data_IF_432469512105
#
_entry.id   IF_432469512105
#
_cell.length_a   1.000
_cell.length_b   1.000
_cell.length_c   1.000
_cell.angle_alpha   90.00
_cell.angle_beta   90.00
_cell.angle_gamma   90.00
#
_symmetry.space_group_name_H-M   'P 1'
#
loop_
_entity.id
_entity.type
_entity.pdbx_description
1 polymer ?
#
# COMPACT_ATOMS: atom_id res chain seq x y z
N UNK A 1 -25.87 -37.06 -26.98
CA UNK A 1 -24.63 -37.78 -26.15
C UNK A 1 -23.41 -36.42 -26.61
N UNK A 2 -23.58 -35.71 -26.71
CA UNK A 2 -22.77 -34.71 -26.73
C UNK A 2 -22.91 -33.19 -25.53
N UNK A 3 -23.16 -33.35 -24.30
CA UNK A 3 -23.34 -32.28 -23.45
C UNK A 3 -22.13 -32.79 -22.35
N UNK A 4 -21.14 -32.73 -23.10
CA UNK A 4 -19.81 -32.90 -22.12
C UNK A 4 -18.41 -31.93 -22.29
N UNK A 5 -19.23 -30.82 -23.34
CA UNK A 5 -18.12 -30.08 -23.84
C UNK A 5 -18.24 -28.44 -23.08
N UNK A 6 -18.87 -28.12 -22.44
CA UNK A 6 -19.31 -27.06 -21.67
C UNK A 6 -18.92 -26.93 -20.13
N UNK A 7 -18.15 -27.51 -19.84
CA UNK A 7 -17.64 -27.12 -18.60
C UNK A 7 -16.21 -26.64 -18.44
N UNK A 8 -15.46 -26.72 -19.53
CA UNK A 8 -14.01 -26.76 -19.79
C UNK A 8 -13.83 -24.95 -19.75
N UNK A 9 -14.74 -24.33 -19.82
CA UNK A 9 -14.23 -22.95 -20.28
C UNK A 9 -14.30 -21.77 -19.23
N UNK A 10 -15.04 -21.99 -17.51
CA UNK A 10 -14.92 -21.49 -17.46
C UNK A 10 -13.72 -21.26 -16.04
N UNK A 11 -12.75 -21.97 -15.83
CA UNK A 11 -11.65 -21.62 -15.19
C UNK A 11 -10.62 -20.73 -15.61
N UNK A 12 -10.40 -19.96 -16.80
CA UNK A 12 -9.35 -19.15 -18.03
C UNK A 12 -9.94 -17.76 -17.52
N UNK A 13 -10.51 -17.17 -16.84
CA UNK A 13 -11.44 -15.82 -16.25
C UNK A 13 -10.66 -15.23 -15.61
N UNK A 14 -9.67 -16.06 -14.42
CA UNK A 14 -9.89 -15.43 -13.05
C UNK A 14 -8.40 -15.21 -12.57
N UNK A 15 -7.13 -15.15 -13.41
CA UNK A 15 -5.69 -14.79 -13.09
C UNK A 15 -5.41 -13.29 -13.27
N UNK A 16 -6.28 -12.52 -13.17
CA UNK A 16 -6.13 -11.23 -13.66
C UNK A 16 -5.71 -10.51 -12.16
N UNK A 17 -6.87 -10.45 -10.97
CA UNK A 17 -7.36 -9.46 -10.17
C UNK A 17 -6.62 -9.85 -9.31
N UNK A 18 -5.06 -10.00 -9.18
CA UNK A 18 -4.62 -10.84 -7.88
C UNK A 18 -3.21 -9.94 -7.50
N UNK A 19 -2.50 -8.80 -8.79
CA UNK A 19 -1.73 -8.37 -8.19
C UNK A 19 -1.86 -6.92 -7.87
N UNK A 20 -1.02 -6.91 -6.78
CA UNK A 20 -0.70 -5.78 -5.81
C UNK A 20 0.11 -4.50 -6.52
N UNK A 21 -0.36 -3.52 -6.95
CA UNK A 21 0.03 -1.82 -7.50
C UNK A 21 1.05 -1.30 -6.49
N UNK A 22 1.19 -1.90 -5.20
CA UNK A 22 1.55 -0.88 -3.85
C UNK A 22 1.88 -1.84 -3.01
N UNK A 23 2.74 -1.73 -1.84
CA UNK A 23 3.09 -2.51 -1.01
C UNK A 23 4.11 -1.44 0.32
N UNK A 24 3.24 -1.43 1.34
CA UNK A 24 3.98 -0.59 2.20
C UNK A 24 4.43 -1.26 3.51
N UNK A 25 6.09 -1.66 3.78
CA UNK A 25 6.06 -2.15 4.85
C UNK A 25 6.61 -0.95 6.28
N UNK A 26 6.82 -1.41 7.59
CA UNK A 26 6.66 -0.52 8.45
C UNK A 26 7.02 -1.24 9.69
N UNK A 27 8.13 -0.70 10.55
CA UNK A 27 8.55 -0.70 11.59
C UNK A 27 8.38 0.38 12.54
N UNK A 28 6.88 0.34 13.54
CA UNK A 28 6.87 1.52 14.32
C UNK A 28 7.59 1.89 15.33
N UNK A 29 8.20 0.59 15.79
CA UNK A 29 9.10 0.89 17.18
C UNK A 29 10.17 2.16 16.89
N UNK A 30 10.60 1.59 15.58
CA UNK A 30 11.98 3.07 15.27
C UNK A 30 10.88 4.18 13.85
N UNK A 31 9.87 4.14 13.93
CA UNK A 31 9.38 5.43 13.01
C UNK A 31 9.13 5.11 11.72
N UNK A 32 9.82 3.89 11.48
CA UNK A 32 10.62 3.49 9.84
C UNK A 32 8.99 3.11 8.80
N UNK A 33 9.37 3.43 7.70
CA UNK A 33 8.42 3.50 6.51
C UNK A 33 9.31 2.85 5.53
N UNK A 34 8.67 2.24 4.70
CA UNK A 34 8.97 2.09 3.16
C UNK A 34 8.05 1.55 2.10
N UNK A 35 7.58 1.92 1.28
CA UNK A 35 6.70 1.75 0.23
C UNK A 35 7.39 1.06 -0.91
N UNK A 36 7.02 0.20 -2.12
CA UNK A 36 7.37 -0.23 -3.45
C UNK A 36 6.01 -0.28 -3.84
N UNK A 37 6.05 0.46 -5.44
CA UNK A 37 4.82 0.57 -6.28
C UNK A 37 5.27 0.96 -7.94
N UNK A 38 4.33 0.29 -8.14
CA UNK A 38 4.40 0.15 -10.05
C UNK A 38 4.14 1.59 -10.06
N UNK A 39 5.50 2.21 -11.35
CA UNK A 39 5.50 2.99 -11.74
C UNK A 39 4.78 3.51 -13.15
N UNK A 40 5.16 4.40 -13.86
CA UNK A 40 4.70 4.48 -15.56
C UNK A 40 5.44 3.51 -16.10
N UNK A 41 6.62 3.35 -15.83
CA UNK A 41 7.85 1.89 -16.73
C UNK A 41 8.13 1.04 -16.22
N UNK A 42 7.98 1.00 -14.68
CA UNK A 42 8.26 -0.37 -14.01
C UNK A 42 6.99 -1.12 -13.16
N UNK A 43 6.90 -2.25 -13.63
CA UNK A 43 5.56 -3.26 -13.50
C UNK A 43 6.60 -4.20 -12.47
N UNK A 44 5.74 -4.46 -11.49
CA UNK A 44 6.30 -5.67 -10.67
C UNK A 44 5.34 -6.16 -9.94
N UNK A 45 5.37 -7.64 -9.51
CA UNK A 45 4.45 -8.40 -8.76
C UNK A 45 4.58 -8.39 -7.60
N UNK A 46 3.22 -8.58 -6.91
CA UNK A 46 3.28 -8.40 -5.51
C UNK A 46 4.48 -8.99 -4.54
N UNK A 47 4.68 -10.26 -5.26
CA UNK A 47 5.82 -10.60 -4.19
C UNK A 47 7.18 -9.88 -4.14
N UNK A 48 7.55 -8.88 -5.60
CA UNK A 48 8.59 -8.25 -5.49
C UNK A 48 8.59 -6.88 -5.14
N UNK A 49 7.13 -6.52 -5.30
CA UNK A 49 7.08 -5.59 -4.60
C UNK A 49 7.02 -5.53 -2.55
N UNK A 50 6.63 -6.10 -2.41
CA UNK A 50 7.03 -6.47 -0.85
C UNK A 50 8.38 -7.41 -0.44
N UNK A 51 9.22 -7.70 -1.54
CA UNK A 51 10.77 -8.27 -1.45
C UNK A 51 11.19 -6.74 -0.73
N UNK A 52 11.24 -5.78 -2.32
CA UNK A 52 11.81 -4.53 -2.51
C UNK A 52 11.46 -3.63 -1.20
N UNK A 53 10.23 -3.47 -1.02
CA UNK A 53 9.49 -2.87 0.72
C UNK A 53 10.25 -3.19 1.81
N UNK A 54 10.14 -4.65 2.16
CA UNK A 54 11.27 -5.30 3.30
C UNK A 54 12.36 -4.98 3.53
N UNK A 55 12.95 -4.92 2.28
CA UNK A 55 14.57 -5.02 2.10
C UNK A 55 14.69 -3.38 2.35
N UNK A 56 14.03 -2.10 1.49
CA UNK A 56 14.27 -0.86 2.04
C UNK A 56 14.01 -0.57 3.62
N UNK A 57 12.76 -1.39 4.27
CA UNK A 57 12.43 -1.26 5.56
C UNK A 57 13.98 -1.42 6.29
N UNK A 58 14.18 -2.64 5.92
CA UNK A 58 15.68 -2.58 6.78
C UNK A 58 16.87 -2.28 6.97
N UNK A 59 16.95 -1.68 5.59
CA UNK A 59 18.07 -0.94 5.26
C UNK A 59 17.97 0.00 5.99
N UNK A 60 16.59 0.92 6.31
CA UNK A 60 16.65 2.33 6.77
C UNK A 60 16.45 2.24 8.24
N UNK A 61 17.00 0.79 9.00
CA UNK A 61 17.35 0.38 10.30
C UNK A 61 15.90 -0.37 11.12
N UNK A 62 15.05 -1.12 10.21
CA UNK A 62 14.14 -1.52 10.74
C UNK A 62 14.56 -2.63 10.88
N UNK A 63 13.96 -3.31 12.46
CA UNK A 63 14.55 -4.49 13.23
C UNK A 63 13.36 -5.53 12.76
N UNK A 64 11.67 -5.04 13.01
CA UNK A 64 10.62 -5.97 13.09
C UNK A 64 9.81 -4.80 11.50
N UNK A 65 10.35 -5.16 10.79
CA UNK A 65 9.87 -4.63 9.01
C UNK A 65 8.11 -5.65 9.29
N UNK A 66 6.69 -5.11 9.35
CA UNK A 66 5.78 -5.54 9.24
C UNK A 66 5.41 -5.28 7.82
N UNK A 67 4.56 -5.99 6.88
CA UNK A 67 3.38 -5.16 5.84
C UNK A 67 2.38 -4.83 6.68
N UNK A 68 2.26 -3.64 6.41
CA UNK A 68 0.81 -2.38 6.58
C UNK A 68 -0.01 -2.49 5.82
N UNK A 69 0.16 -2.49 4.64
CA UNK A 69 -0.54 -2.16 3.66
C UNK A 69 -0.13 -3.16 1.98
N UNK A 70 -0.83 -3.58 1.39
CA UNK A 70 -0.76 -4.33 -0.17
C UNK A 70 -2.03 -4.46 -0.82
N UNK A 71 -2.34 -3.27 -1.92
CA UNK A 71 -3.53 -2.98 -2.41
C UNK A 71 -3.26 -3.49 -4.18
N UNK A 72 -4.16 -3.81 -4.69
CA UNK A 72 -4.08 -3.61 -6.42
C UNK A 72 -4.80 -2.01 -6.86
N UNK A 73 -4.81 -1.19 -6.03
CA UNK A 73 -5.61 0.15 -6.64
C UNK A 73 -4.62 0.78 -6.93
N UNK A 74 -4.96 1.11 -8.27
CA UNK A 74 -3.89 2.26 -8.69
C UNK A 74 -4.44 3.53 -8.43
N UNK A 75 -4.18 4.83 -8.67
CA UNK A 75 -4.44 6.34 -7.89
C UNK A 75 -3.51 6.62 -7.18
N UNK A 76 -4.21 7.81 -6.37
CA UNK A 76 -3.32 8.16 -5.83
C UNK A 76 -3.34 7.78 -3.99
N UNK A 77 -2.24 7.63 -3.69
CA UNK A 77 -1.51 7.08 -2.17
C UNK A 77 -0.96 8.34 -1.31
N UNK A 78 -1.80 7.99 0.00
CA UNK A 78 -1.33 9.17 0.84
C UNK A 78 -0.89 8.27 2.21
N UNK A 79 0.17 8.35 2.97
CA UNK A 79 0.43 8.12 4.17
C UNK A 79 0.95 9.17 4.80
N UNK A 80 0.33 8.82 6.14
CA UNK A 80 0.75 9.63 7.14
C UNK A 80 1.15 8.77 8.55
N UNK A 81 1.95 9.38 9.09
CA UNK A 81 2.66 9.15 10.31
C UNK A 81 3.25 10.01 11.52
N UNK A 82 2.75 9.71 12.88
CA UNK A 82 3.39 10.46 13.68
C UNK A 82 3.06 9.51 15.04
N UNK A 83 2.19 10.12 16.00
CA UNK A 83 1.98 9.50 17.89
C UNK A 83 1.00 9.78 18.13
N UNK A 84 0.55 8.36 19.06
CA UNK A 84 -0.74 8.91 19.77
C UNK A 84 -0.33 9.69 21.15
N UNK A 85 -1.77 10.52 21.62
CA UNK A 85 -1.05 11.15 22.99
C UNK A 85 -0.15 10.01 24.01
N UNK A 86 -0.30 8.87 24.12
CA UNK A 86 0.89 8.20 24.63
C UNK A 86 2.29 8.21 24.44
N UNK A 87 2.52 8.85 23.30
CA UNK A 87 3.93 8.81 22.59
C UNK A 87 4.29 7.67 21.54
N UNK A 88 3.34 6.40 21.33
CA UNK A 88 3.63 5.69 20.48
C UNK A 88 2.93 6.17 19.09
N UNK A 89 4.02 5.28 18.24
CA UNK A 89 3.81 5.50 16.90
C UNK A 89 2.75 5.17 16.09
N UNK A 90 2.20 6.08 15.18
CA UNK A 90 1.14 6.02 14.11
C UNK A 90 1.08 5.79 12.62
N UNK A 91 0.77 4.98 11.95
CA UNK A 91 1.29 5.15 10.49
C UNK A 91 -0.23 4.86 10.08
N UNK A 92 -0.80 5.20 9.04
CA UNK A 92 -2.06 4.85 8.57
C UNK A 92 -1.49 5.08 6.92
N UNK A 93 -2.23 4.77 5.86
CA UNK A 93 -2.29 5.10 4.57
C UNK A 93 -3.81 4.57 4.24
N UNK A 94 -3.85 5.49 2.97
CA UNK A 94 -5.14 5.91 1.87
C UNK A 94 -4.84 5.04 0.89
N UNK A 95 -5.37 4.29 -0.02
CA UNK A 95 -5.26 3.91 -1.20
C UNK A 95 -5.82 4.25 -2.63
N UNK A 96 -5.62 4.55 -3.62
CA UNK A 96 -6.67 4.29 -4.74
C UNK A 96 -7.36 5.49 -5.09
N UNK A 97 -7.16 7.04 -4.45
CA UNK A 97 -7.89 7.93 -4.29
C UNK A 97 -7.90 8.63 -5.72
N UNK A 98 -8.67 9.36 -6.19
CA UNK A 98 -9.01 10.55 -7.87
C UNK A 98 -7.96 11.40 -7.07
N UNK A 99 -7.87 11.91 -6.58
CA UNK A 99 -7.00 13.41 -6.19
C UNK A 99 -6.13 13.06 -5.12
N UNK A 100 -4.83 13.81 -5.21
CA UNK A 100 -3.74 13.96 -4.11
C UNK A 100 -4.30 14.45 -2.79
N UNK A 101 -5.33 15.48 -2.91
CA UNK A 101 -6.42 15.83 -1.87
C UNK A 101 -7.39 14.92 -1.01
N UNK A 102 -7.73 13.97 -1.86
CA UNK A 102 -8.63 12.92 -1.37
C UNK A 102 -7.75 11.70 -0.94
N UNK A 103 -6.75 11.20 -1.06
CA UNK A 103 -5.77 10.28 -0.50
C UNK A 103 -5.00 11.08 1.37
N UNK A 104 -4.75 12.67 1.26
CA UNK A 104 -4.24 13.14 2.38
C UNK A 104 -5.85 13.15 3.07
N UNK A 105 -6.77 13.33 2.85
CA UNK A 105 -7.77 13.77 3.77
C UNK A 105 -8.31 12.39 4.40
N UNK A 106 -7.90 11.30 3.06
CA UNK A 106 -8.55 9.84 4.30
C UNK A 106 -7.29 9.22 4.44
N UNK A 107 -5.73 9.27 4.58
CA UNK A 107 -5.21 9.07 5.51
C UNK A 107 -5.29 9.51 6.64
N UNK A 108 -5.38 11.27 6.91
CA UNK A 108 -5.64 11.82 8.16
C UNK A 108 -6.77 11.11 9.30
N UNK A 109 -7.61 10.84 7.99
CA UNK A 109 -9.09 10.11 8.95
C UNK A 109 -8.83 8.82 9.46
N UNK A 110 -7.96 7.91 8.81
CA UNK A 110 -7.45 6.79 9.58
C UNK A 110 -7.01 6.84 10.36
N UNK A 111 -5.80 7.87 10.65
CA UNK A 111 -4.68 8.45 11.45
C UNK A 111 -5.27 8.80 12.61
N UNK A 112 -6.03 9.74 12.71
CA UNK A 112 -6.73 10.40 13.94
C UNK A 112 -7.80 8.77 14.12
N UNK A 113 -8.76 8.42 13.44
CA UNK A 113 -9.16 6.85 14.30
C UNK A 113 -8.56 6.13 14.60
N UNK A 114 -7.72 5.46 14.71
CA UNK A 114 -6.32 4.65 15.03
C UNK A 114 -5.28 5.70 16.45
N UNK A 115 -5.92 6.92 16.86
CA UNK A 115 -5.55 7.72 17.90
C UNK A 115 -4.52 8.16 17.57
N UNK A 116 -3.87 8.66 16.42
CA UNK A 116 -3.12 9.72 16.00
C UNK A 116 -3.18 11.36 16.39
N UNK A 117 -2.66 11.95 16.91
CA UNK A 117 -2.54 13.19 17.62
C UNK A 117 -2.02 14.28 16.58
N UNK A 118 -2.50 15.73 16.23
CA UNK A 118 -2.06 16.92 15.56
C UNK A 118 -1.05 17.53 16.67
N UNK A 119 0.26 16.44 16.56
CA UNK A 119 1.30 17.31 17.09
C UNK A 119 2.43 17.60 16.10
N UNK A 120 3.23 18.27 16.86
CA UNK A 120 4.46 18.80 16.07
C UNK A 120 5.25 17.50 15.24
N UNK A 121 5.61 17.24 13.94
CA UNK A 121 6.66 16.00 13.61
C UNK A 121 5.72 15.11 13.05
N UNK A 122 4.23 15.28 12.75
CA UNK A 122 3.31 14.27 12.24
C UNK A 122 3.63 14.82 10.48
N UNK A 123 4.06 13.54 9.51
CA UNK A 123 4.24 14.37 8.16
C UNK A 123 3.27 13.28 7.33
N UNK A 124 2.85 13.87 6.73
CA UNK A 124 2.06 13.44 5.20
C UNK A 124 3.00 13.03 3.75
N UNK A 125 3.04 11.86 3.55
CA UNK A 125 3.61 11.77 2.03
C UNK A 125 2.84 11.04 0.81
N UNK A 126 2.99 11.45 -0.40
CA UNK A 126 1.35 11.15 -0.91
C UNK A 126 2.83 10.69 -2.10
N UNK A 127 1.81 9.86 -3.63
CA UNK A 127 2.62 9.29 -4.46
C UNK A 127 1.28 9.07 -5.29
N UNK A 128 1.64 8.47 -6.65
CA UNK A 128 0.64 8.23 -7.56
C UNK A 128 1.37 6.71 -8.23
N UNK A 129 0.02 5.80 -8.17
CA UNK A 129 0.77 4.00 -8.78
C UNK A 129 -0.36 4.09 -9.60
N UNK A 130 0.28 3.50 -10.34
CA UNK A 130 0.22 3.19 -11.64
C UNK A 130 -0.37 1.47 -12.02
N UNK A 131 -1.31 1.71 -12.96
CA UNK A 131 -1.78 0.41 -13.19
C UNK A 131 -0.90 -0.50 -13.83
N UNK A 132 -1.11 -1.43 -13.51
CA UNK A 132 -0.49 -2.76 -14.01
C UNK A 132 -1.41 -3.35 -15.33
N UNK A 133 -2.34 -2.96 -15.72
CA UNK A 133 -3.08 -3.77 -16.52
C UNK A 133 -2.28 -2.33 -18.26
N UNK A 134 -2.14 -3.31 -18.97
CA UNK A 134 -1.39 -3.21 -20.50
C UNK A 134 -3.00 -2.45 -21.02
N UNK A 135 -3.32 -1.41 -21.39
CA UNK A 135 -4.36 -1.03 -22.50
C UNK A 135 -3.97 -1.40 -23.43
#
# INVERSE_FOLDING_TARGET
MVKMFLLVLLCLGVSAASQAQCVIFTCNEKNIWAASYNDKYEHYTLSELGNLASAECKKKGGTRCRRLYASNKAGWWGLIFGKRANGDFVMQASEGEATESAAIAEAKRRYKMDGGVNADGYQVKTWYVYSNVKN
#
